data_IF_814339290577
#
_entry.id   IF_814339290577
#
_cell.length_a   1.000
_cell.length_b   1.000
_cell.length_c   1.000
_cell.angle_alpha   90.00
_cell.angle_beta   90.00
_cell.angle_gamma   90.00
#
_symmetry.space_group_name_H-M   'P 1'
#
loop_
_entity.id
_entity.type
_entity.pdbx_description
1 polymer ?
#
# COMPACT_ATOMS: atom_id res chain seq x y z
N UNK A 1 -9.31 11.42 -3.07
CA UNK A 1 -9.54 9.96 -2.36
C UNK A 1 -8.55 9.27 -1.76
N UNK A 2 -8.97 8.66 -0.87
CA UNK A 2 -7.93 7.45 -0.32
C UNK A 2 -8.82 5.88 0.18
N UNK A 3 -7.83 4.96 -0.06
CA UNK A 3 -8.46 3.76 -0.31
C UNK A 3 -8.40 3.33 1.47
N UNK A 4 -9.86 2.88 1.79
CA UNK A 4 -9.39 2.59 3.34
C UNK A 4 -9.91 1.26 3.88
N UNK A 5 -9.21 0.35 4.58
CA UNK A 5 -9.42 -0.70 5.16
C UNK A 5 -9.84 -0.24 6.61
N UNK A 6 -10.82 -0.37 6.77
CA UNK A 6 -11.70 -0.60 8.04
C UNK A 6 -11.53 -1.69 9.01
N UNK A 7 -10.88 -2.53 8.50
CA UNK A 7 -11.01 -3.60 10.05
C UNK A 7 -10.34 -4.97 9.48
N UNK A 8 -8.74 -4.24 9.30
CA UNK A 8 -7.94 -5.51 9.32
C UNK A 8 -7.73 -5.89 10.88
N UNK A 9 -7.18 -7.36 10.83
CA UNK A 9 -7.20 -8.12 11.90
C UNK A 9 -5.65 -8.30 11.84
N UNK A 10 -5.40 -8.10 13.43
CA UNK A 10 -4.50 -8.57 14.49
C UNK A 10 -4.42 -9.83 14.97
N UNK A 11 -3.13 -10.37 15.13
CA UNK A 11 -2.22 -11.51 15.98
C UNK A 11 -1.19 -10.65 16.09
N UNK A 12 -0.73 -11.51 17.15
CA UNK A 12 0.53 -11.65 18.69
C UNK A 12 1.69 -12.34 18.17
N UNK A 13 2.50 -11.63 17.67
CA UNK A 13 3.91 -12.16 16.82
C UNK A 13 4.81 -11.89 17.99
N UNK A 14 6.13 -12.77 18.36
CA UNK A 14 7.22 -12.57 18.71
C UNK A 14 7.73 -11.30 17.81
N UNK A 15 8.29 -10.55 18.35
CA UNK A 15 9.31 -9.89 17.36
C UNK A 15 10.25 -10.38 16.77
N UNK A 16 10.89 -11.33 17.49
CA UNK A 16 11.62 -12.36 16.00
C UNK A 16 11.33 -13.11 15.54
N UNK A 17 10.99 -12.66 14.59
CA UNK A 17 10.40 -13.42 13.49
C UNK A 17 11.37 -14.33 12.38
N UNK A 18 12.50 -14.61 12.33
CA UNK A 18 13.41 -15.65 11.71
C UNK A 18 13.68 -16.43 12.76
N UNK A 19 13.51 -17.69 12.10
CA UNK A 19 14.62 -18.52 12.29
C UNK A 19 14.56 -19.38 13.30
N UNK A 20 13.47 -19.28 14.63
CA UNK A 20 13.36 -20.58 15.43
C UNK A 20 14.11 -19.29 16.84
N UNK A 21 13.92 -18.01 17.13
CA UNK A 21 14.58 -17.59 18.27
C UNK A 21 13.78 -16.77 18.90
N UNK A 22 13.15 -17.43 19.95
CA UNK A 22 11.86 -16.47 20.34
C UNK A 22 12.89 -15.72 21.75
N UNK A 23 12.04 -14.12 21.20
CA UNK A 23 12.65 -13.09 22.04
C UNK A 23 11.51 -12.77 23.64
N UNK A 24 10.48 -13.37 23.05
CA UNK A 24 9.46 -13.51 24.24
C UNK A 24 9.13 -12.29 24.31
N UNK A 25 9.41 -11.06 23.38
CA UNK A 25 8.96 -10.00 23.21
C UNK A 25 7.59 -10.02 22.26
N UNK A 26 6.45 -9.61 23.12
CA UNK A 26 5.26 -9.91 22.02
C UNK A 26 4.87 -8.41 21.41
N UNK A 27 4.62 -8.94 19.83
CA UNK A 27 4.11 -7.50 19.40
C UNK A 27 2.74 -7.89 18.50
N UNK A 28 1.63 -6.63 18.32
CA UNK A 28 1.10 -7.18 17.02
C UNK A 28 1.02 -7.17 15.79
N UNK A 29 1.13 -7.81 14.90
CA UNK A 29 0.82 -7.83 13.19
C UNK A 29 -0.33 -8.09 12.69
N UNK A 30 -0.40 -7.49 11.75
CA UNK A 30 -1.56 -8.16 10.43
C UNK A 30 -1.17 -9.53 10.06
N UNK A 31 -2.79 -9.83 10.51
CA UNK A 31 -2.90 -11.24 10.37
C UNK A 31 -2.72 -11.89 8.35
N UNK A 32 -2.91 -11.09 8.12
CA UNK A 32 -2.95 -10.65 6.54
C UNK A 32 -1.61 -9.84 6.08
N UNK A 33 -0.81 -10.59 4.46
CA UNK A 33 0.01 -9.35 4.09
C UNK A 33 -1.08 -8.30 3.57
N UNK A 34 -0.98 -6.45 3.83
CA UNK A 34 -1.22 -5.87 3.17
C UNK A 34 -0.99 -5.92 1.49
N UNK A 35 -1.83 -4.95 0.75
CA UNK A 35 -0.87 -4.84 -0.67
C UNK A 35 0.26 -3.99 -0.63
N UNK A 36 0.73 -3.69 -1.63
CA UNK A 36 1.67 -3.03 -1.59
C UNK A 36 1.47 -1.72 -1.60
N UNK A 37 2.17 -0.66 -0.80
CA UNK A 37 1.42 0.65 -0.61
C UNK A 37 2.63 1.34 -1.09
N UNK A 38 1.74 2.36 -1.89
CA UNK A 38 2.45 3.29 -2.93
C UNK A 38 3.46 4.34 -2.27
N UNK A 39 4.96 3.90 -2.47
CA UNK A 39 6.12 4.75 -2.20
C UNK A 39 6.05 5.60 -2.95
N UNK A 40 6.38 7.53 -2.29
CA UNK A 40 6.73 8.48 -2.84
C UNK A 40 8.17 9.12 -2.49
N UNK A 41 8.71 9.00 -2.63
CA UNK A 41 10.72 9.79 -2.45
C UNK A 41 11.33 9.06 -1.13
N UNK A 42 10.87 7.22 -1.21
CA UNK A 42 11.63 6.87 -0.18
C UNK A 42 10.44 6.77 1.53
N UNK A 43 9.06 7.63 1.10
CA UNK A 43 7.88 7.37 1.93
C UNK A 43 6.91 6.30 1.61
N UNK A 44 6.39 5.31 2.32
CA UNK A 44 5.01 5.11 1.90
C UNK A 44 3.60 6.04 2.68
N UNK A 45 3.10 6.00 1.45
CA UNK A 45 2.13 7.09 1.62
C UNK A 45 0.87 6.22 2.11
N UNK A 46 1.00 6.32 3.98
CA UNK A 46 0.15 6.23 4.97
C UNK A 46 -0.95 7.22 4.89
N UNK A 47 -2.09 7.00 5.10
CA UNK A 47 -2.89 8.48 5.78
C UNK A 47 -3.92 8.38 6.82
N UNK A 48 -3.72 7.33 7.09
CA UNK A 48 -4.29 7.34 8.47
C UNK A 48 -3.82 5.68 9.10
N UNK A 49 -3.35 5.33 10.24
CA UNK A 49 -3.25 3.87 11.13
C UNK A 49 -3.52 4.38 12.33
N UNK A 50 -4.70 3.24 12.44
CA UNK A 50 -5.64 3.78 14.13
C UNK A 50 -6.69 2.62 14.18
N UNK A 51 -7.08 2.84 15.76
CA UNK A 51 -7.88 2.14 16.33
C UNK A 51 -9.47 2.46 15.65
N UNK A 52 -10.25 1.37 15.57
CA UNK A 52 -11.69 2.05 15.27
C UNK A 52 -12.26 3.05 15.25
N UNK A 53 -11.82 3.37 16.79
CA UNK A 53 -12.50 4.80 17.50
C UNK A 53 -11.88 6.33 16.59
N UNK A 54 -10.65 5.70 16.05
CA UNK A 54 -10.49 7.20 15.53
C UNK A 54 -8.60 7.39 16.13
N UNK A 55 -8.37 6.78 17.22
CA UNK A 55 -7.00 6.99 18.03
C UNK A 55 -5.74 6.77 16.68
N UNK A 56 -4.92 7.52 16.61
CA UNK A 56 -3.98 7.57 15.11
C UNK A 56 -2.70 6.94 15.80
N UNK A 57 -1.69 5.63 15.40
CA UNK A 57 -0.78 5.61 15.48
C UNK A 57 0.50 6.07 14.71
N UNK A 58 1.83 6.64 15.30
CA UNK A 58 2.41 7.32 14.29
C UNK A 58 3.27 6.37 13.56
N UNK A 59 2.81 6.29 12.40
CA UNK A 59 3.89 5.77 11.47
C UNK A 59 5.83 5.65 11.68
N UNK A 60 6.41 5.18 11.33
CA UNK A 60 8.28 5.41 11.88
C UNK A 60 8.67 4.01 11.17
N UNK A 61 10.16 3.76 11.10
CA UNK A 61 10.75 3.17 10.19
C UNK A 61 10.91 2.38 11.50
N UNK A 62 11.30 0.67 11.55
CA UNK A 62 12.07 -0.03 12.27
C UNK A 62 13.02 0.67 13.06
N UNK A 63 13.90 1.07 12.46
CA UNK A 63 14.89 1.36 12.99
C UNK A 63 14.84 2.55 14.28
N UNK A 64 14.14 3.86 13.97
CA UNK A 64 13.46 4.91 14.90
C UNK A 64 12.98 4.08 16.25
N UNK A 65 12.00 3.02 15.74
CA UNK A 65 10.84 2.33 16.75
C UNK A 65 12.09 2.04 17.89
N UNK A 66 13.31 1.54 17.58
CA UNK A 66 13.99 0.68 19.05
C UNK A 66 14.36 1.72 19.78
N UNK A 67 14.92 2.99 19.69
CA UNK A 67 14.72 4.49 20.09
C UNK A 67 13.28 5.05 20.85
N UNK A 68 12.08 4.68 19.79
CA UNK A 68 11.57 5.47 20.52
C UNK A 68 10.86 4.68 21.82
N UNK A 69 11.11 3.55 21.45
CA UNK A 69 10.66 3.30 22.62
C UNK A 69 11.20 3.36 24.20
N UNK A 70 12.21 3.87 24.63
CA UNK A 70 13.59 4.38 25.55
C UNK A 70 13.12 5.79 25.81
N UNK A 71 11.95 6.12 25.59
CA UNK A 71 11.55 7.32 25.32
C UNK A 71 10.76 7.53 26.86
N UNK A 72 11.13 8.16 28.08
CA UNK A 72 10.89 8.15 29.26
C UNK A 72 9.38 9.19 29.16
N UNK A 73 9.25 10.41 28.74
CA UNK A 73 7.76 11.35 28.65
C UNK A 73 6.99 10.79 27.88
N UNK A 74 7.48 10.57 26.37
CA UNK A 74 6.30 10.46 25.15
C UNK A 74 6.02 9.07 25.14
N UNK A 75 5.54 8.28 25.96
CA UNK A 75 5.26 6.60 25.12
C UNK A 75 3.88 7.33 24.39
N UNK A 76 4.40 7.34 23.05
CA UNK A 76 3.61 7.43 21.86
C UNK A 76 3.06 5.91 21.50
N UNK A 77 1.81 5.78 20.21
CA UNK A 77 1.60 4.92 19.47
C UNK A 77 1.83 4.90 18.71
N UNK A 78 2.94 4.14 18.53
CA UNK A 78 3.81 3.62 16.95
C UNK A 78 3.42 2.28 15.94
N UNK A 79 3.38 2.46 14.72
CA UNK A 79 3.30 0.98 14.41
C UNK A 79 4.51 1.61 12.89
N UNK A 80 4.70 0.32 12.38
CA UNK A 80 5.90 0.46 10.95
C UNK A 80 5.66 -0.58 10.34
N UNK A 81 6.13 -0.42 9.46
CA UNK A 81 5.50 -1.62 8.33
C UNK A 81 6.95 -1.96 7.48
N UNK A 82 6.67 -3.69 7.47
CA UNK A 82 7.68 -5.00 7.44
C UNK A 82 7.50 -5.58 6.75
N UNK A 83 8.21 -6.14 5.27
CA UNK A 83 7.83 -7.11 4.54
C UNK A 83 5.93 -7.32 4.37
N UNK A 84 5.62 -6.41 4.04
CA UNK A 84 3.60 -6.50 3.03
C UNK A 84 3.44 -6.34 5.02
N UNK A 85 3.82 -6.76 6.07
CA UNK A 85 2.73 -6.73 7.62
C UNK A 85 3.00 -5.17 8.25
N UNK A 86 2.13 -4.72 9.16
CA UNK A 86 2.15 -3.63 9.90
C UNK A 86 1.95 -4.22 11.12
N UNK A 87 3.03 -3.93 11.69
CA UNK A 87 3.15 -3.96 13.26
C UNK A 87 3.22 -3.12 14.20
N UNK A 88 2.06 -3.11 15.38
CA UNK A 88 2.14 -2.20 16.03
C UNK A 88 2.92 -2.24 17.47
N UNK A 89 3.10 -1.39 17.83
CA UNK A 89 4.05 -1.44 19.24
C UNK A 89 3.53 -0.99 20.47
N UNK A 90 3.43 -1.12 21.60
CA UNK A 90 2.93 -1.41 22.47
C UNK A 90 1.85 -1.43 23.35
N UNK A 91 0.66 -2.22 22.59
CA UNK A 91 -0.57 -2.48 22.79
C UNK A 91 -0.63 -3.92 22.23
N UNK A 92 -1.06 -4.80 23.22
CA UNK A 92 -1.41 -5.96 23.10
C UNK A 92 -2.80 -6.64 22.91
N UNK A 93 -3.26 -5.63 22.89
CA UNK A 93 -4.86 -5.71 23.21
C UNK A 93 -5.82 -5.43 21.85
N UNK A 94 -5.48 -5.31 21.01
CA UNK A 94 -6.31 -4.63 19.91
C UNK A 94 -6.37 -6.26 19.11
N UNK A 95 -7.59 -6.04 18.72
CA UNK A 95 -7.93 -7.11 17.72
C UNK A 95 -8.19 -6.89 15.89
N UNK A 96 -8.49 -5.40 16.15
CA UNK A 96 -8.81 -4.82 14.78
C UNK A 96 -8.15 -3.42 14.62
N UNK A 97 -7.72 -2.85 13.40
CA UNK A 97 -7.42 -1.83 12.95
C UNK A 97 -7.72 -1.05 11.67
N UNK A 98 -7.97 0.08 11.95
CA UNK A 98 -8.00 0.96 10.55
C UNK A 98 -6.85 1.46 9.73
N UNK A 99 -6.64 1.06 8.85
CA UNK A 99 -5.54 1.16 7.74
C UNK A 99 -6.16 2.60 6.55
N UNK A 100 -5.47 3.26 6.08
CA UNK A 100 -5.93 4.48 5.13
C UNK A 100 -4.55 4.35 4.40
N UNK A 101 -4.27 4.15 3.13
CA UNK A 101 -3.55 4.29 2.29
C UNK A 101 -3.34 4.38 0.98
N UNK A 102 -2.81 4.79 0.14
CA UNK A 102 -2.69 4.47 -1.53
C UNK A 102 -1.43 3.09 -1.63
N UNK A 103 -2.42 2.42 -2.30
CA UNK A 103 -2.31 1.16 -2.74
C UNK A 103 -1.39 0.85 -4.07
N UNK A 104 -0.48 0.64 -4.45
CA UNK A 104 -0.31 0.85 -6.07
C UNK A 104 -0.74 -0.51 -7.10
N UNK A 105 -1.45 -1.09 -6.69
CA UNK A 105 -2.12 -2.05 -6.89
C UNK A 105 -3.41 -2.23 -6.51
N UNK A 106 -4.61 -1.04 -6.98
CA UNK A 106 -6.06 -0.90 -6.11
C UNK A 106 -6.62 -2.38 -6.71
N UNK A 107 -6.49 -2.98 -7.62
CA UNK A 107 -7.21 -4.33 -7.48
C UNK A 107 -7.01 -5.55 -6.46
N UNK A 108 -6.13 -5.69 -5.48
CA UNK A 108 -5.73 -6.17 -4.84
C UNK A 108 -6.96 -6.00 -3.65
N UNK A 109 -7.27 -4.86 -3.11
CA UNK A 109 -7.89 -4.67 -2.62
C UNK A 109 -9.66 -5.26 -2.46
N UNK A 110 -9.75 -5.14 -3.78
CA UNK A 110 -10.71 -6.21 -3.70
C UNK A 110 -11.26 -8.26 -3.08
N UNK A 111 -9.80 -8.44 -2.67
CA UNK A 111 -10.01 -9.50 -1.68
C UNK A 111 -10.27 -9.03 0.49
N UNK A 112 -10.62 -7.33 0.16
CA UNK A 112 -10.82 -7.30 1.39
C UNK A 112 -11.92 -6.59 1.13
N UNK A 113 -13.01 -6.73 2.26
CA UNK A 113 -14.30 -6.37 3.02
C UNK A 113 -14.14 -5.26 4.28
N UNK A 114 -15.34 -4.70 3.70
CA UNK A 114 -15.21 -3.81 5.42
C UNK A 114 -16.01 -4.81 6.42
N UNK A 115 -15.99 -4.23 7.66
CA UNK A 115 -16.49 -4.99 8.64
C UNK A 115 -18.58 -5.63 8.56
N UNK A 116 -18.77 -4.50 7.26
CA UNK A 116 -20.24 -4.57 6.78
C UNK A 116 -20.07 -5.64 5.45
N UNK A 117 -18.93 -6.49 5.39
CA UNK A 117 -18.67 -7.05 4.19
C UNK A 117 -19.24 -6.68 2.96
N UNK A 118 -18.78 -4.98 2.90
CA UNK A 118 -18.72 -4.21 1.65
C UNK A 118 -17.32 -4.49 0.93
N UNK A 119 -17.24 -4.35 -0.57
CA UNK A 119 -15.91 -4.55 -1.23
C UNK A 119 -15.12 -3.23 -0.91
N UNK A 120 -14.12 -3.26 -0.42
CA UNK A 120 -13.28 -1.73 -0.41
C UNK A 120 -13.15 -1.30 -1.75
N UNK A 121 -13.12 -2.02 -3.10
CA UNK A 121 -12.56 -1.50 -4.20
C UNK A 121 -14.19 -1.81 -5.09
N UNK A 122 -13.38 -0.52 -5.95
CA UNK A 122 -14.31 -0.33 -7.20
C UNK A 122 -13.77 0.16 -8.38
N UNK A 123 -13.79 -0.42 -9.51
CA UNK A 123 -13.21 -0.85 -10.89
C UNK A 123 -13.29 1.04 -11.51
N UNK A 124 -14.20 1.79 -11.06
CA UNK A 124 -14.81 2.34 -11.81
C UNK A 124 -14.47 3.79 -11.58
N UNK A 125 -13.62 3.66 -9.93
CA UNK A 125 -13.46 4.88 -8.88
C UNK A 125 -11.80 4.87 -9.52
N UNK A 126 -11.83 6.25 -9.85
CA UNK A 126 -10.39 7.33 -9.94
C UNK A 126 -9.18 6.60 -9.28
N UNK A 127 -7.94 6.27 -9.65
CA UNK A 127 -7.09 6.18 -8.69
C UNK A 127 -7.01 7.67 -8.38
N UNK A 128 -6.00 7.55 -7.02
CA UNK A 128 -5.92 8.66 -5.85
C UNK A 128 -4.85 9.73 -6.63
N UNK A 129 -4.62 9.97 -7.95
CA UNK A 129 -3.70 11.07 -8.40
C UNK A 129 -3.72 12.08 -8.17
N UNK A 130 -3.05 13.12 -7.69
CA UNK A 130 -3.27 14.71 -7.93
C UNK A 130 -2.89 15.11 -9.44
N UNK A 131 -3.68 16.21 -9.80
CA UNK A 131 -4.14 16.63 -10.82
C UNK A 131 -2.68 16.82 -12.08
N UNK A 132 -2.11 17.60 -11.02
CA UNK A 132 -0.38 18.08 -11.47
C UNK A 132 0.44 17.22 -11.95
N UNK A 133 0.38 15.65 -11.87
CA UNK A 133 1.09 14.64 -12.31
C UNK A 133 0.01 14.20 -13.48
N UNK A 134 -0.48 14.31 -13.81
CA UNK A 134 -1.71 13.87 -15.20
C UNK A 134 -0.97 13.71 -16.20
N UNK A 135 -0.73 15.37 -16.54
CA UNK A 135 -0.18 16.03 -17.65
C UNK A 135 1.32 15.01 -17.81
N UNK A 136 2.24 15.25 -16.82
CA UNK A 136 3.59 14.78 -16.94
C UNK A 136 3.85 13.19 -17.48
N UNK A 137 2.60 12.66 -16.02
CA UNK A 137 2.75 10.90 -16.77
C UNK A 137 1.92 10.29 -17.92
N UNK A 138 0.88 11.20 -18.04
CA UNK A 138 0.65 10.67 -19.88
C UNK A 138 1.38 11.52 -21.19
N UNK A 139 2.46 12.31 -20.06
CA UNK A 139 3.43 12.92 -21.61
C UNK A 139 4.45 11.78 -21.64
N UNK A 140 4.80 11.48 -20.61
CA UNK A 140 5.77 9.90 -19.79
C UNK A 140 5.43 8.77 -21.00
N UNK A 141 4.20 8.41 -20.50
CA UNK A 141 3.28 7.50 -21.10
C UNK A 141 3.70 7.27 -22.79
N UNK A 142 3.17 8.44 -23.57
CA UNK A 142 3.03 8.65 -24.77
C UNK A 142 4.63 8.89 -25.03
N UNK A 143 5.34 9.24 -24.50
CA UNK A 143 6.89 9.33 -24.99
C UNK A 143 7.96 8.10 -25.15
N UNK A 144 7.62 7.21 -24.20
CA UNK A 144 7.74 5.49 -23.95
C UNK A 144 7.15 4.67 -25.07
N UNK A 145 5.92 4.78 -24.76
CA UNK A 145 4.67 3.82 -26.34
C UNK A 145 4.99 3.85 -27.36
N UNK A 146 4.65 5.77 -27.40
CA UNK A 146 5.16 5.79 -29.12
C UNK A 146 7.02 5.73 -29.59
N UNK A 147 7.80 5.82 -28.99
CA UNK A 147 8.74 5.27 -29.66
C UNK A 147 9.02 4.01 -29.27
N UNK A 148 8.17 3.19 -28.55
CA UNK A 148 8.40 1.86 -28.94
C UNK A 148 7.51 1.36 -30.00
N UNK A 149 6.41 1.90 -30.45
CA UNK A 149 6.03 1.80 -31.84
C UNK A 149 6.44 2.22 -33.19
N UNK A 150 7.06 3.31 -32.73
CA UNK A 150 8.41 4.25 -33.95
C UNK A 150 9.84 3.68 -34.07
N UNK A 151 9.83 2.55 -32.88
CA UNK A 151 10.74 1.64 -33.45
C UNK A 151 10.88 0.23 -33.74
N UNK A 152 9.48 -0.17 -33.54
CA UNK A 152 9.14 -1.47 -33.52
C UNK A 152 7.63 -1.49 -34.50
N UNK A 153 7.84 -1.10 -34.89
CA UNK A 153 6.65 -0.56 -36.28
C UNK A 153 6.86 -1.72 -37.43
N UNK A 154 6.22 -3.10 -36.97
CA UNK A 154 5.91 -3.99 -37.52
C UNK A 154 4.65 -3.45 -38.41
N UNK A 155 5.16 -2.99 -40.21
CA UNK A 155 4.57 -2.34 -41.26
C UNK A 155 3.46 -3.94 -40.97
N UNK A 156 2.29 -3.90 -40.90
CA UNK A 156 1.37 -4.97 -40.97
C UNK A 156 0.88 -4.52 -42.53
N UNK A 157 1.71 -5.67 -42.95
CA UNK A 157 1.71 -5.95 -44.80
C UNK A 157 0.69 -6.37 -44.83
N UNK A 158 -0.04 -6.75 -43.94
CA UNK A 158 -1.01 -8.22 -44.73
C UNK A 158 -2.16 -7.64 -45.17
N UNK A 159 -2.42 -5.94 -44.79
CA UNK A 159 -3.50 -5.10 -45.42
C UNK A 159 -3.24 -4.79 -46.64
N UNK A 160 -3.06 -5.03 -48.36
CA UNK A 160 -2.86 -4.24 -48.99
C UNK A 160 -3.93 -3.59 -49.52
N UNK A 161 -3.97 -2.13 -48.79
CA UNK A 161 -4.59 -1.41 -49.70
C UNK A 161 -4.28 -0.50 -50.92
N UNK A 162 -3.28 -1.76 -51.57
CA UNK A 162 -3.46 -1.10 -52.96
C UNK A 162 -4.55 -1.24 -53.76
N UNK A 163 -4.96 0.01 -54.37
CA UNK A 163 -5.71 0.55 -55.48
C UNK A 163 -4.99 -0.40 -56.41
N UNK A 164 -5.55 -1.55 -56.83
CA UNK A 164 -5.29 -2.06 -58.27
C UNK A 164 -5.99 -1.13 -59.07
N UNK A 165 -5.28 -0.68 -60.29
CA UNK A 165 -6.18 0.12 -61.30
C UNK A 165 -6.49 -0.96 -62.52
N UNK A 166 -7.71 -0.14 -62.81
CA UNK A 166 -8.27 -1.11 -63.96
C UNK A 166 -7.72 -0.80 -65.14
#
# INVERSE_FOLDING_TARGET
MVQSLPCVELVIADQAECCDIKTNCKILRTKERLPQILEFNGKLLFKFIGTLSGEEFTYTSESQIVWLQYRKYNKGRYAYFRNGYLYIVSELDLQYIRVDAVFEDPTELASYTDCNSNKCFDPESPYPLPEYMIQPLTSLIFSRELRDWMNGGRQDNRNNAEDDPQ
#
